data_IF_257033996961
#
_entry.id   IF_257033996961
#
_cell.length_a   1.000
_cell.length_b   1.000
_cell.length_c   1.000
_cell.angle_alpha   90.00
_cell.angle_beta   90.00
_cell.angle_gamma   90.00
#
_symmetry.space_group_name_H-M   'P 1'
#
loop_
_entity.id
_entity.type
_entity.pdbx_description
1 polymer ?
#
# COMPACT_ATOMS: atom_id res chain seq x y z
N UNK A 1 -32.61 2.53 3.62
CA UNK A 1 -31.47 3.02 4.61
C UNK A 1 -30.15 3.43 4.20
N UNK A 2 -29.64 4.59 4.00
CA UNK A 2 -28.04 4.93 3.68
C UNK A 2 -27.21 4.78 4.71
N UNK A 3 -26.33 4.64 4.86
CA UNK A 3 -25.30 4.91 5.61
C UNK A 3 -23.98 5.51 5.41
N UNK A 4 -23.91 6.81 5.14
CA UNK A 4 -22.86 7.44 5.10
C UNK A 4 -21.43 7.45 5.79
N UNK A 5 -20.37 7.03 5.02
CA UNK A 5 -19.25 6.76 6.27
C UNK A 5 -18.05 7.69 5.39
N UNK A 6 -17.45 8.60 6.41
CA UNK A 6 -16.11 9.27 6.25
C UNK A 6 -15.26 8.27 5.67
N UNK A 7 -14.57 9.36 4.45
CA UNK A 7 -13.46 8.24 3.71
C UNK A 7 -12.27 8.17 4.83
N UNK A 8 -12.11 9.17 5.71
CA UNK A 8 -11.03 8.82 6.81
C UNK A 8 -11.39 7.46 7.24
N UNK A 9 -12.55 7.40 7.55
CA UNK A 9 -12.29 6.08 8.46
C UNK A 9 -12.23 4.62 7.86
N UNK A 10 -13.16 4.64 6.87
CA UNK A 10 -12.38 3.85 5.93
C UNK A 10 -10.68 3.47 5.54
N UNK A 11 -10.42 4.86 5.08
CA UNK A 11 -8.71 4.58 5.19
C UNK A 11 -8.20 3.69 6.10
N UNK A 12 -8.66 4.62 7.32
CA UNK A 12 -8.03 4.37 8.85
C UNK A 12 -8.14 2.69 9.04
N UNK A 13 -9.34 2.24 8.55
CA UNK A 13 -9.91 0.96 8.89
C UNK A 13 -9.12 -0.26 8.13
N UNK A 14 -9.08 0.33 6.48
CA UNK A 14 -8.28 -0.93 5.94
C UNK A 14 -7.02 -0.60 5.92
N UNK A 15 -5.92 0.70 6.41
CA UNK A 15 -4.80 0.34 7.34
C UNK A 15 -4.82 -0.41 8.30
N UNK A 16 -5.52 -0.34 9.58
CA UNK A 16 -5.34 -1.19 10.53
C UNK A 16 -5.59 -2.31 10.64
N UNK A 17 -6.25 -3.07 9.39
CA UNK A 17 -6.50 -4.40 9.07
C UNK A 17 -5.26 -4.88 8.23
N UNK A 18 -4.41 -4.18 7.54
CA UNK A 18 -3.59 -4.20 6.69
C UNK A 18 -2.75 -4.16 7.50
N UNK A 19 -2.13 -3.24 8.97
CA UNK A 19 -1.42 -3.24 9.94
C UNK A 19 -1.63 -4.63 10.76
N UNK A 20 -2.42 -5.19 11.25
CA UNK A 20 -2.55 -6.09 11.74
C UNK A 20 -2.55 -7.59 10.95
N UNK A 21 -2.87 -7.53 10.03
CA UNK A 21 -2.23 -8.74 9.00
C UNK A 21 -0.65 -8.61 8.55
N UNK A 22 0.15 -7.51 8.63
CA UNK A 22 1.44 -7.72 9.00
C UNK A 22 2.42 -7.83 10.25
N UNK A 23 1.91 -7.61 10.92
CA UNK A 23 2.10 -7.99 12.67
C UNK A 23 2.23 -9.43 12.67
N UNK A 24 0.95 -10.06 12.32
CA UNK A 24 1.24 -11.63 11.85
C UNK A 24 1.89 -12.38 11.39
N UNK A 25 1.92 -11.96 10.01
CA UNK A 25 3.09 -12.32 8.94
C UNK A 25 4.24 -12.01 9.29
N UNK A 26 4.35 -10.94 9.80
CA UNK A 26 5.73 -10.47 10.22
C UNK A 26 6.23 -10.82 11.54
N UNK A 27 5.94 -10.63 12.40
CA UNK A 27 5.77 -11.11 13.85
C UNK A 27 5.60 -11.68 14.77
N UNK A 28 4.78 -12.59 13.84
CA UNK A 28 3.84 -13.63 14.90
C UNK A 28 2.83 -13.07 15.69
N UNK A 29 2.85 -11.71 15.73
CA UNK A 29 1.55 -11.20 16.47
C UNK A 29 0.03 -10.85 15.99
N UNK A 30 -0.82 -11.77 16.20
CA UNK A 30 -2.06 -11.83 16.43
C UNK A 30 -3.04 -10.47 16.65
N UNK A 31 -3.80 -9.90 16.27
CA UNK A 31 -4.61 -8.50 16.67
C UNK A 31 -6.04 -9.16 16.28
N UNK A 32 -6.51 -8.84 17.65
CA UNK A 32 -7.97 -9.44 17.60
C UNK A 32 -8.71 -8.13 16.63
N UNK A 33 -10.13 -8.43 16.65
CA UNK A 33 -10.99 -7.49 15.50
C UNK A 33 -11.62 -6.44 17.23
N UNK A 34 -11.46 -6.38 18.04
CA UNK A 34 -11.68 -5.50 19.30
C UNK A 34 -10.06 -4.67 19.44
N UNK A 35 -8.95 -5.21 19.18
CA UNK A 35 -7.73 -4.36 19.28
C UNK A 35 -7.85 -3.10 17.98
N UNK A 36 -8.13 -4.04 16.54
CA UNK A 36 -8.18 -3.17 15.63
C UNK A 36 -9.99 -2.05 15.43
N UNK A 37 -10.51 -2.18 16.15
CA UNK A 37 -11.74 -1.47 16.61
C UNK A 37 -10.82 -0.03 17.57
N UNK A 38 -10.58 -0.56 18.55
CA UNK A 38 -10.09 0.16 18.98
C UNK A 38 -8.71 1.54 18.50
N UNK A 39 -7.77 1.15 17.72
CA UNK A 39 -6.73 1.49 17.06
C UNK A 39 -7.75 2.35 16.40
N UNK A 40 -8.47 1.82 15.24
CA UNK A 40 -9.57 3.16 14.31
C UNK A 40 -9.88 4.33 15.08
N UNK A 41 -10.28 3.39 16.47
CA UNK A 41 -11.43 4.78 16.81
C UNK A 41 -10.18 5.95 17.34
N UNK A 42 -9.01 4.80 17.74
CA UNK A 42 -7.75 6.33 18.30
C UNK A 42 -7.51 6.93 17.53
N UNK A 43 -6.73 6.66 16.50
CA UNK A 43 -6.63 7.19 15.08
C UNK A 43 -7.33 8.33 14.53
N UNK A 44 -8.89 7.89 14.17
CA UNK A 44 -9.69 8.80 14.10
C UNK A 44 -10.09 10.03 14.75
N UNK A 45 -9.90 10.03 16.51
CA UNK A 45 -9.80 10.69 17.04
C UNK A 45 -8.90 11.94 16.88
N UNK A 46 -7.29 11.13 17.26
CA UNK A 46 -6.07 12.01 16.81
C UNK A 46 -6.22 13.01 15.56
N UNK A 47 -6.26 12.35 14.62
CA UNK A 47 -7.00 12.94 13.41
C UNK A 47 -7.79 14.00 13.22
N UNK A 48 -8.56 14.01 13.90
CA UNK A 48 -9.76 15.07 14.25
C UNK A 48 -9.21 16.08 14.86
N UNK A 49 -8.55 15.86 16.21
CA UNK A 49 -7.86 16.77 16.79
C UNK A 49 -6.83 17.75 16.44
N UNK A 50 -6.05 16.75 15.18
CA UNK A 50 -4.76 17.74 14.43
C UNK A 50 -5.37 18.61 13.31
N UNK A 51 -6.89 18.13 13.06
CA UNK A 51 -7.57 19.18 11.44
C UNK A 51 -8.21 19.83 12.28
N UNK A 52 -8.33 19.78 13.58
CA UNK A 52 -9.02 21.36 14.62
C UNK A 52 -7.84 22.53 14.68
N UNK A 53 -6.41 22.01 14.92
CA UNK A 53 -5.52 22.71 15.39
C UNK A 53 -4.25 23.32 14.38
N UNK A 54 -4.37 22.75 13.04
CA UNK A 54 -3.39 23.12 11.89
C UNK A 54 -4.40 23.89 11.68
N UNK A 55 -3.85 24.99 11.22
CA UNK A 55 -4.28 26.48 10.37
C UNK A 55 -4.17 26.17 8.98
N UNK A 56 -5.67 26.21 8.07
CA UNK A 56 -6.12 25.71 6.86
C UNK A 56 -5.14 26.50 5.83
N UNK A 57 -3.38 26.45 6.06
CA UNK A 57 -2.58 26.82 4.55
C UNK A 57 -1.78 25.71 4.30
N UNK A 58 -2.77 24.75 3.46
CA UNK A 58 -2.89 23.86 2.08
C UNK A 58 -2.03 24.48 1.07
N UNK A 59 -0.66 25.38 1.43
CA UNK A 59 0.25 25.15 0.29
C UNK A 59 1.33 24.03 0.87
N UNK A 60 1.04 23.14 0.69
CA UNK A 60 2.06 22.05 0.34
C UNK A 60 2.29 22.01 -0.37
N UNK A 61 3.44 21.93 -1.42
CA UNK A 61 3.42 21.47 -2.54
C UNK A 61 3.36 19.87 -2.55
N UNK A 62 1.81 19.40 -3.03
CA UNK A 62 1.37 18.23 -3.19
C UNK A 62 2.15 18.00 -4.59
N UNK A 63 3.04 17.02 -3.89
CA UNK A 63 3.95 15.99 -5.17
C UNK A 63 2.63 14.83 -5.23
N UNK A 64 1.37 15.34 -5.43
CA UNK A 64 -0.12 14.58 -6.41
C UNK A 64 1.13 13.74 -7.17
N UNK A 65 0.32 12.34 -7.56
CA UNK A 65 0.53 11.09 -8.31
C UNK A 65 0.25 12.10 -9.74
N UNK A 66 1.08 12.53 -10.53
CA UNK A 66 1.55 12.96 -11.66
C UNK A 66 1.39 11.81 -12.94
N UNK A 67 0.10 11.50 -13.38
CA UNK A 67 -0.30 10.72 -14.08
C UNK A 67 1.34 10.49 -15.37
N UNK A 68 1.51 9.51 -16.18
CA UNK A 68 2.69 9.26 -17.07
C UNK A 68 1.86 9.91 -18.45
N UNK A 69 2.93 10.32 -19.48
CA UNK A 69 2.33 10.52 -20.74
C UNK A 69 1.96 9.30 -21.61
N UNK A 70 0.99 9.28 -22.17
CA UNK A 70 0.59 8.71 -23.54
C UNK A 70 2.08 8.43 -24.51
N UNK A 71 2.62 7.42 -24.84
CA UNK A 71 2.01 6.19 -24.77
C UNK A 71 2.63 5.48 -23.09
N UNK A 72 3.07 5.96 -22.16
CA UNK A 72 3.98 5.51 -21.23
C UNK A 72 3.12 5.21 -19.94
N UNK A 73 3.12 3.48 -19.10
CA UNK A 73 2.51 3.35 -18.00
C UNK A 73 3.18 3.65 -17.35
N UNK A 74 2.75 3.79 -15.94
CA UNK A 74 3.74 4.03 -14.27
C UNK A 74 3.43 2.95 -14.04
N UNK A 75 4.58 2.39 -13.26
CA UNK A 75 4.59 1.17 -12.62
C UNK A 75 4.74 1.60 -11.14
N UNK A 76 4.22 1.21 -10.23
CA UNK A 76 4.58 1.26 -8.77
C UNK A 76 4.67 -0.20 -8.17
N UNK A 77 5.68 -0.26 -7.91
CA UNK A 77 6.46 -1.42 -7.11
C UNK A 77 6.78 -1.33 -5.56
N UNK A 78 6.73 -2.45 -5.00
CA UNK A 78 7.19 -2.58 -3.29
C UNK A 78 7.21 -4.14 -3.20
N UNK A 79 8.12 -4.48 -2.21
CA UNK A 79 8.53 -5.70 -1.88
C UNK A 79 8.15 -5.75 -0.17
N UNK A 80 7.51 -6.61 0.31
CA UNK A 80 7.60 -7.40 1.31
C UNK A 80 8.58 -8.35 2.01
N UNK A 81 9.55 -8.27 2.88
CA UNK A 81 11.26 -9.09 2.74
C UNK A 81 10.92 -9.75 4.67
N UNK A 82 11.01 -11.25 4.22
CA UNK A 82 11.21 -11.52 5.66
C UNK A 82 12.22 -12.65 6.15
N UNK A 83 13.14 -11.57 6.97
CA UNK A 83 14.54 -12.14 6.89
C UNK A 83 14.90 -13.34 7.29
N UNK A 84 13.96 -13.69 8.46
CA UNK A 84 14.00 -14.79 9.63
C UNK A 84 13.85 -16.18 8.28
N UNK A 85 12.94 -15.90 7.04
CA UNK A 85 13.24 -17.25 6.29
C UNK A 85 13.65 -17.22 4.98
N UNK A 86 14.49 -15.92 4.89
CA UNK A 86 14.87 -15.55 3.28
C UNK A 86 13.86 -15.46 2.75
N UNK A 87 12.59 -15.10 2.67
CA UNK A 87 11.33 -14.65 1.53
C UNK A 87 11.14 -13.57 1.32
N UNK A 88 10.53 -12.88 0.63
CA UNK A 88 10.21 -11.85 0.26
C UNK A 88 8.73 -11.96 -0.84
N UNK A 89 7.83 -11.06 -1.08
CA UNK A 89 6.58 -11.67 -1.93
C UNK A 89 6.78 -9.42 -2.62
N UNK A 90 6.84 -9.81 -3.60
CA UNK A 90 6.97 -8.30 -4.13
C UNK A 90 5.05 -8.24 -4.57
N UNK A 91 5.01 -6.86 -4.96
CA UNK A 91 3.75 -6.51 -5.47
C UNK A 91 4.11 -5.31 -6.19
N UNK A 92 2.66 -5.37 -7.61
CA UNK A 92 2.86 -4.33 -8.18
C UNK A 92 1.50 -3.85 -8.88
N UNK A 93 1.24 -2.46 -9.06
CA UNK A 93 -0.10 -2.09 -10.03
C UNK A 93 0.96 -1.03 -10.94
N UNK A 94 0.13 -1.57 -12.30
CA UNK A 94 0.64 -0.43 -13.50
C UNK A 94 -0.87 -0.15 -13.94
N UNK A 95 -0.45 1.55 -14.61
CA UNK A 95 -1.62 2.61 -14.62
C UNK A 95 -1.10 3.32 -15.81
N UNK A 96 -2.03 3.78 -16.34
CA UNK A 96 -2.19 4.30 -17.63
C UNK A 96 -2.07 5.84 -17.23
N UNK A 97 -2.61 6.79 -18.33
CA UNK A 97 -2.16 7.90 -18.51
C UNK A 97 -3.30 8.79 -17.44
N UNK A 98 -4.63 7.99 -17.30
CA UNK A 98 -5.57 8.97 -16.25
C UNK A 98 -5.80 7.85 -15.00
N UNK A 99 -4.51 7.15 -15.08
CA UNK A 99 -4.64 6.71 -13.50
C UNK A 99 -5.52 5.69 -13.52
N UNK A 100 -6.29 4.75 -14.35
CA UNK A 100 -6.71 3.20 -14.26
C UNK A 100 -5.84 2.21 -14.51
N UNK A 101 -6.10 0.93 -13.37
CA UNK A 101 -5.46 0.01 -13.38
C UNK A 101 -5.34 -0.58 -14.92
N UNK A 102 -4.16 -1.44 -15.36
CA UNK A 102 -4.37 -1.65 -16.91
C UNK A 102 -3.48 -2.96 -16.10
N UNK A 103 -3.16 -3.55 -14.81
CA UNK A 103 -2.53 -4.73 -14.52
C UNK A 103 -1.49 -4.36 -12.90
N UNK A 104 -2.32 -5.39 -12.31
CA UNK A 104 -1.68 -5.55 -10.79
C UNK A 104 -1.22 -7.06 -10.63
N UNK A 105 -0.30 -7.22 -9.46
CA UNK A 105 0.30 -8.44 -9.01
C UNK A 105 0.92 -8.37 -8.00
N UNK A 106 1.26 -9.94 -7.74
CA UNK A 106 2.11 -10.06 -6.81
C UNK A 106 2.81 -11.41 -6.58
N UNK A 107 4.38 -11.56 -6.76
CA UNK A 107 5.19 -12.75 -6.60
C UNK A 107 5.92 -13.17 -5.28
N UNK A 108 6.04 -14.36 -5.10
CA UNK A 108 6.63 -15.20 -3.97
C UNK A 108 7.60 -15.44 -4.13
N UNK A 109 8.82 -14.76 -3.55
CA UNK A 109 9.99 -15.10 -3.57
C UNK A 109 10.86 -16.15 -3.07
N UNK A 110 11.28 -17.05 -3.15
CA UNK A 110 12.41 -17.82 -2.50
C UNK A 110 13.79 -16.88 -2.14
N UNK A 111 14.46 -17.69 -1.13
CA UNK A 111 16.10 -17.45 -0.89
C UNK A 111 16.73 -16.11 -1.60
N UNK A 112 16.09 -14.71 -0.92
CA UNK A 112 16.53 -13.43 -0.49
C UNK A 112 16.94 -12.91 0.32
N UNK A 113 18.42 -12.49 0.32
CA UNK A 113 19.20 -12.00 1.58
C UNK A 113 19.01 -10.79 2.12
N UNK A 114 18.57 -9.99 1.31
CA UNK A 114 18.23 -8.34 2.06
C UNK A 114 17.14 -7.54 1.33
N UNK A 115 16.64 -6.84 2.54
CA UNK A 115 15.58 -5.97 2.15
C UNK A 115 15.27 -5.54 0.49
N UNK A 116 17.12 -4.67 0.14
CA UNK A 116 17.22 -4.15 -0.67
C UNK A 116 17.01 -5.04 -1.81
N UNK A 117 17.59 -6.30 -2.08
CA UNK A 117 17.20 -7.29 -3.42
C UNK A 117 15.72 -7.67 -3.52
N UNK A 118 15.14 -7.65 -2.46
CA UNK A 118 13.58 -8.27 -3.11
C UNK A 118 13.09 -6.68 -3.53
N UNK A 119 13.55 -5.49 -3.30
CA UNK A 119 12.74 -4.41 -4.06
C UNK A 119 13.31 -4.40 -5.26
N UNK A 120 14.45 -4.82 -5.72
CA UNK A 120 15.38 -4.75 -6.69
C UNK A 120 14.57 -6.00 -7.85
N UNK A 121 13.74 -7.05 -7.16
CA UNK A 121 13.14 -7.91 -7.84
C UNK A 121 11.94 -7.41 -7.94
N UNK A 122 11.28 -6.54 -7.09
CA UNK A 122 9.83 -6.22 -7.52
C UNK A 122 9.81 -5.44 -8.51
N UNK A 123 11.12 -4.42 -8.57
CA UNK A 123 10.89 -3.42 -10.09
C UNK A 123 11.37 -4.53 -11.09
N UNK A 124 12.01 -5.58 -11.12
CA UNK A 124 12.00 -6.34 -12.57
C UNK A 124 11.26 -7.12 -12.64
N UNK A 125 10.34 -7.73 -11.68
CA UNK A 125 8.91 -8.47 -11.84
C UNK A 125 8.16 -7.52 -12.27
N UNK A 126 7.70 -6.66 -12.10
CA UNK A 126 6.57 -5.65 -12.40
C UNK A 126 6.32 -5.38 -14.00
N UNK A 127 7.38 -5.34 -14.67
CA UNK A 127 7.25 -5.15 -16.34
C UNK A 127 6.96 -5.99 -16.85
N UNK A 128 7.68 -7.57 -16.45
CA UNK A 128 7.77 -8.69 -16.96
C UNK A 128 6.09 -9.10 -17.13
N UNK A 129 5.53 -8.98 -16.14
CA UNK A 129 4.25 -9.69 -15.75
C UNK A 129 3.07 -8.59 -17.35
N UNK A 130 4.03 -7.47 -17.03
CA UNK A 130 3.44 -6.43 -17.99
C UNK A 130 2.75 -6.96 -19.65
N UNK A 131 4.63 -7.62 -19.58
CA UNK A 131 4.78 -7.79 -21.28
C UNK A 131 4.47 -9.51 -21.61
N UNK A 132 4.09 -10.22 -20.63
CA UNK A 132 3.87 -11.85 -20.66
C UNK A 132 2.21 -12.41 -21.20
N UNK A 133 1.40 -11.80 -20.86
CA UNK A 133 0.13 -11.46 -21.27
C UNK A 133 -0.13 -10.03 -22.54
N UNK A 134 -0.34 -10.70 -23.77
CA UNK A 134 0.00 -9.55 -25.25
C UNK A 134 -1.29 -9.02 -24.27
N UNK A 135 -0.82 -7.41 -24.42
CA UNK A 135 -2.20 -6.58 -24.92
C UNK A 135 -2.30 -6.08 -26.43
#
# INVERSE_FOLDING_TARGET
>A
MEVIIPAKVIAITVWAIWHARNKQVMEGKQQTAQDIRIIVASLVRVLDEINRKLPDKRETMKTHWKPPQDPNVKVNFDAAFKPQIHQSCSGFVIRNEIGLILGSGAVKNDYISYSFSAEAIACIQAPKVCGGDGI
#
